data_IF_579286073704
#
_entry.id   IF_579286073704
#
_cell.length_a   1.000
_cell.length_b   1.000
_cell.length_c   1.000
_cell.angle_alpha   90.00
_cell.angle_beta   90.00
_cell.angle_gamma   90.00
#
_symmetry.space_group_name_H-M   'P 1'
#
loop_
_entity.id
_entity.type
_entity.pdbx_description
1 polymer ?
#
# COMPACT_ATOMS: atom_id res chain seq x y z
N UNK A 1 -25.33 5.84 -18.26
CA UNK A 1 -24.83 4.62 -18.50
C UNK A 1 -23.38 3.79 -17.76
N UNK A 2 -22.85 3.31 -17.27
CA UNK A 2 -21.72 2.90 -16.63
C UNK A 2 -21.04 2.53 -17.81
N UNK A 3 -19.41 3.13 -18.19
CA UNK A 3 -18.94 2.33 -18.73
C UNK A 3 -17.50 1.55 -18.40
N UNK A 4 -17.82 0.56 -18.81
CA UNK A 4 -16.22 -0.25 -17.89
C UNK A 4 -15.33 0.10 -18.71
N UNK A 5 -14.68 0.22 -19.80
CA UNK A 5 -14.11 1.49 -20.44
C UNK A 5 -13.60 2.21 -19.44
N UNK A 6 -14.19 3.11 -18.36
CA UNK A 6 -13.13 4.17 -17.67
C UNK A 6 -12.53 3.63 -16.56
N UNK A 7 -13.03 2.51 -16.36
CA UNK A 7 -12.01 1.44 -14.99
C UNK A 7 -10.80 0.99 -15.85
N UNK A 8 -10.78 0.98 -16.83
CA UNK A 8 -8.82 0.51 -17.52
C UNK A 8 -8.01 1.24 -17.58
N UNK A 9 -6.93 0.42 -16.66
CA UNK A 9 -5.86 0.73 -16.43
C UNK A 9 -4.53 0.33 -17.32
N UNK A 10 -4.80 0.29 -18.65
CA UNK A 10 -3.96 -0.30 -19.55
C UNK A 10 -2.52 0.72 -19.77
N UNK A 11 -1.41 0.20 -19.39
CA UNK A 11 -0.19 0.97 -19.41
C UNK A 11 0.09 1.35 -18.03
N UNK A 12 -0.23 1.18 -17.04
CA UNK A 12 -0.46 1.67 -15.77
C UNK A 12 0.52 0.96 -15.08
N UNK A 13 0.99 1.51 -14.37
CA UNK A 13 2.20 0.89 -13.05
C UNK A 13 1.99 0.94 -11.53
N UNK A 14 1.79 -0.18 -11.09
CA UNK A 14 0.64 0.15 -9.63
C UNK A 14 1.89 -0.81 -8.35
N UNK A 15 2.25 -0.32 -7.59
CA UNK A 15 2.85 -0.61 -6.50
C UNK A 15 1.75 -0.84 -5.11
N UNK A 16 1.60 -2.74 -4.83
CA UNK A 16 0.30 -2.20 -4.05
C UNK A 16 1.51 -3.52 -2.70
N UNK A 17 1.22 -2.54 -1.36
CA UNK A 17 2.17 -3.21 -0.02
C UNK A 17 0.67 -4.05 0.56
N UNK A 18 1.13 -4.78 1.38
CA UNK A 18 0.52 -5.86 2.13
C UNK A 18 -0.62 -6.79 0.88
N UNK A 19 0.11 -7.03 0.00
CA UNK A 19 -1.13 -7.44 -1.55
C UNK A 19 -0.93 -9.08 -1.44
N UNK A 20 -0.24 -9.81 -0.17
CA UNK A 20 -0.26 -11.12 0.06
C UNK A 20 -1.69 -11.76 0.39
N UNK A 21 -2.75 -11.10 0.82
CA UNK A 21 -4.09 -11.47 1.49
C UNK A 21 -4.84 -10.18 1.46
N UNK A 22 -6.19 -10.41 1.72
CA UNK A 22 -7.42 -9.59 2.19
C UNK A 22 -7.55 -8.81 1.00
N UNK A 23 -7.37 -7.14 1.46
CA UNK A 23 -8.18 -6.28 0.66
C UNK A 23 -7.08 -6.16 -0.66
N UNK A 24 -5.43 -6.17 -0.22
CA UNK A 24 -4.49 -5.85 -0.69
C UNK A 24 -4.17 -6.91 -2.18
N UNK A 25 -4.60 -8.10 -1.60
CA UNK A 25 -4.82 -9.02 -2.57
C UNK A 25 -5.66 -8.69 -3.43
N UNK A 26 -6.83 -8.64 -3.36
CA UNK A 26 -8.17 -8.45 -4.39
C UNK A 26 -8.10 -6.81 -4.93
N UNK A 27 -7.15 -5.73 -4.55
CA UNK A 27 -6.75 -4.81 -5.27
C UNK A 27 -5.95 -4.63 -6.32
N UNK A 28 -4.75 -5.85 -6.09
CA UNK A 28 -3.65 -6.35 -7.95
C UNK A 28 -4.31 -7.31 -7.85
N UNK A 29 -4.96 -8.13 -7.80
CA UNK A 29 -6.23 -8.90 -9.00
C UNK A 29 -6.93 -7.90 -9.68
N UNK A 30 -7.98 -6.94 -8.64
CA UNK A 30 -8.68 -6.08 -10.02
C UNK A 30 -7.50 -5.29 -10.64
N UNK A 31 -6.70 -4.73 -10.19
CA UNK A 31 -5.67 -3.68 -11.33
C UNK A 31 -5.59 -4.31 -12.19
N UNK A 32 -4.54 -5.70 -11.90
CA UNK A 32 -4.03 -6.33 -13.20
C UNK A 32 -4.98 -6.75 -14.44
N UNK A 33 -6.15 -7.17 -13.53
CA UNK A 33 -7.47 -7.55 -14.57
C UNK A 33 -8.04 -6.52 -15.64
N UNK A 34 -7.90 -5.36 -14.56
CA UNK A 34 -8.14 -3.44 -15.54
C UNK A 34 -6.87 -3.74 -16.62
N UNK A 35 -6.22 -3.91 -16.73
CA UNK A 35 -4.74 -3.66 -17.62
C UNK A 35 -3.11 -3.09 -17.14
N UNK A 36 -3.27 -3.07 -15.68
CA UNK A 36 -2.48 -2.46 -15.12
C UNK A 36 -1.15 -3.77 -14.56
N UNK A 37 0.30 -2.95 -14.72
CA UNK A 37 1.29 -4.04 -14.51
C UNK A 37 1.55 -3.68 -12.88
N UNK A 38 1.63 -4.66 -11.96
CA UNK A 38 1.74 -4.93 -10.84
C UNK A 38 2.53 -5.34 -10.04
N UNK A 39 2.67 -4.58 -9.16
CA UNK A 39 4.16 -5.21 -7.78
C UNK A 39 3.32 -5.52 -6.81
N UNK A 40 3.25 -6.59 -6.52
CA UNK A 40 2.85 -7.55 -5.60
C UNK A 40 3.79 -7.63 -4.15
N UNK A 41 3.44 -6.66 -2.97
CA UNK A 41 4.60 -6.60 -2.21
C UNK A 41 4.00 -7.06 -0.63
N UNK A 42 4.65 -7.57 -0.14
CA UNK A 42 4.17 -8.70 1.18
C UNK A 42 5.33 -8.65 2.28
N UNK A 43 5.36 -8.68 3.43
CA UNK A 43 5.98 -9.43 4.33
C UNK A 43 6.30 -10.82 4.10
N UNK A 44 5.20 -11.59 3.68
CA UNK A 44 5.04 -13.09 3.32
C UNK A 44 5.62 -13.15 1.79
N UNK A 45 6.84 -13.63 1.76
CA UNK A 45 6.76 -13.89 0.21
C UNK A 45 6.48 -14.49 -0.70
N UNK A 46 5.93 -16.32 0.33
CA UNK A 46 4.68 -17.09 -0.15
C UNK A 46 4.06 -16.16 -0.97
N UNK A 47 3.45 -16.02 0.23
CA UNK A 47 1.83 -15.13 -0.25
C UNK A 47 1.60 -14.09 -1.43
N UNK A 48 2.99 -13.11 -1.41
CA UNK A 48 3.22 -12.50 -2.56
C UNK A 48 2.91 -13.11 -3.67
N UNK A 49 3.83 -14.56 -3.85
CA UNK A 49 4.26 -14.94 -4.80
C UNK A 49 3.23 -15.50 -5.05
N UNK A 50 2.17 -16.62 -4.48
CA UNK A 50 0.36 -17.13 -4.90
C UNK A 50 0.03 -15.78 -5.59
N UNK A 51 -0.17 -15.06 -4.93
CA UNK A 51 -0.95 -13.55 -5.83
C UNK A 51 -0.37 -13.45 -7.45
N UNK A 52 0.77 -13.96 -7.55
CA UNK A 52 1.56 -13.62 -8.71
C UNK A 52 1.16 -14.33 -9.80
N UNK A 53 0.92 -15.41 -9.09
CA UNK A 53 0.78 -16.79 -9.87
C UNK A 53 -0.52 -16.68 -10.28
N UNK A 54 -1.32 -16.40 -9.40
CA UNK A 54 -2.84 -16.16 -9.95
C UNK A 54 -3.45 -14.89 -11.05
N UNK A 55 -2.45 -13.76 -10.49
CA UNK A 55 -2.69 -12.95 -11.65
C UNK A 55 -2.34 -13.22 -12.88
N UNK A 56 -1.27 -14.15 -13.23
CA UNK A 56 -0.40 -14.82 -14.60
C UNK A 56 -1.63 -15.49 -15.17
N UNK A 57 -2.21 -16.35 -14.11
CA UNK A 57 -3.09 -17.67 -14.65
C UNK A 57 -4.32 -16.16 -15.24
N UNK A 58 -4.68 -15.29 -14.86
CA UNK A 58 -6.01 -14.64 -15.26
C UNK A 58 -5.26 -13.89 -16.59
N UNK A 59 -4.35 -13.92 -16.90
CA UNK A 59 -3.71 -13.15 -18.37
C UNK A 59 -3.02 -12.06 -17.84
N UNK A 60 -2.95 -11.61 -16.38
CA UNK A 60 -2.37 -10.05 -16.38
C UNK A 60 -0.46 -9.95 -15.77
N UNK A 61 -0.10 -9.04 -15.55
CA UNK A 61 1.28 -8.90 -15.67
C UNK A 61 1.73 -8.40 -13.69
N UNK A 62 2.32 -9.47 -13.15
CA UNK A 62 2.52 -8.86 -11.66
C UNK A 62 4.00 -9.57 -11.23
N UNK A 63 4.57 -9.05 -10.44
CA UNK A 63 6.09 -9.20 -9.73
C UNK A 63 6.18 -9.43 -8.39
N UNK A 64 6.25 -10.10 -7.74
CA UNK A 64 6.53 -10.20 -6.38
C UNK A 64 7.19 -9.45 -5.50
N UNK A 65 7.20 -9.00 -4.56
CA UNK A 65 8.68 -8.51 -3.88
C UNK A 65 8.16 -8.34 -2.40
N UNK A 66 8.99 -9.40 -1.63
CA UNK A 66 8.84 -9.29 -0.43
C UNK A 66 9.97 -8.25 0.01
N UNK A 67 8.84 -7.46 1.34
CA UNK A 67 8.98 -5.92 2.06
C UNK A 67 8.46 -6.22 3.32
N UNK A 68 9.64 -5.80 4.60
CA UNK A 68 8.76 -5.25 5.81
C UNK A 68 8.60 -3.99 5.33
N UNK A 69 7.50 -3.24 5.87
CA UNK A 69 7.13 -1.78 5.38
C UNK A 69 7.83 -1.00 6.59
N UNK A 70 7.99 -1.40 7.65
CA UNK A 70 8.87 -1.07 8.91
C UNK A 70 10.31 -0.86 8.56
N UNK A 71 11.41 -1.47 7.93
CA UNK A 71 11.93 -1.31 7.44
C UNK A 71 12.27 0.02 5.80
N UNK A 72 13.08 1.05 6.45
CA UNK A 72 13.76 1.97 5.31
C UNK A 72 14.33 1.21 4.27
N UNK A 73 15.18 0.49 4.53
CA UNK A 73 15.89 -0.06 3.51
C UNK A 73 15.07 -1.00 2.71
N UNK A 74 14.32 -1.78 3.29
CA UNK A 74 13.07 -2.38 2.30
C UNK A 74 12.37 -1.30 1.56
N UNK A 75 11.65 -0.74 1.76
CA UNK A 75 11.35 0.04 1.49
C UNK A 75 11.39 0.69 0.03
N UNK A 76 13.05 1.37 0.27
CA UNK A 76 13.78 1.97 -0.52
C UNK A 76 13.89 0.47 -1.74
N UNK A 77 14.50 -0.64 -0.89
CA UNK A 77 14.60 -0.82 -2.06
C UNK A 77 13.66 -1.81 -3.16
N UNK A 78 12.47 -1.76 -2.71
CA UNK A 78 10.80 -1.97 -3.34
C UNK A 78 10.63 -0.51 -4.04
N UNK A 79 10.98 0.35 -4.17
CA UNK A 79 10.72 1.16 -5.11
C UNK A 79 11.86 1.42 -6.04
N UNK A 80 13.13 0.84 -5.98
CA UNK A 80 13.78 0.37 -6.93
C UNK A 80 12.93 -0.73 -7.72
N UNK A 81 13.18 -1.40 -6.81
CA UNK A 81 12.68 -3.03 -7.89
C UNK A 81 11.36 -2.56 -8.36
N UNK A 82 10.38 -1.88 -7.90
CA UNK A 82 9.33 -1.55 -8.59
C UNK A 82 9.78 -0.67 -9.94
N UNK A 83 10.63 -0.06 -10.01
CA UNK A 83 10.98 0.85 -10.97
C UNK A 83 11.97 0.05 -12.06
N UNK A 84 12.79 -0.74 -11.89
CA UNK A 84 13.43 -1.83 -12.20
C UNK A 84 12.52 -2.45 -13.36
N UNK A 85 11.23 -3.33 -12.72
CA UNK A 85 10.32 -3.97 -13.44
C UNK A 85 9.15 -3.42 -14.21
N UNK A 86 8.50 -2.22 -13.70
CA UNK A 86 7.70 -2.08 -13.99
C UNK A 86 8.03 -0.62 -15.73
N UNK A 87 9.50 -0.12 -15.16
CA UNK A 87 9.91 1.15 -15.86
C UNK A 87 9.40 2.54 -15.46
N UNK A 88 8.38 2.57 -14.67
CA UNK A 88 7.73 3.64 -13.98
C UNK A 88 6.44 3.32 -12.80
N UNK A 89 6.33 4.13 -12.28
CA UNK A 89 5.06 3.92 -11.15
C UNK A 89 3.94 4.81 -11.36
N UNK A 90 3.24 4.52 -11.61
CA UNK A 90 1.83 5.58 -11.74
C UNK A 90 0.91 5.31 -10.59
N UNK A 91 0.49 4.48 -10.01
CA UNK A 91 -0.04 4.33 -8.58
C UNK A 91 1.00 3.50 -7.55
N UNK A 92 1.00 4.31 -6.60
CA UNK A 92 0.91 3.31 -5.25
C UNK A 92 -0.18 3.09 -4.66
N UNK A 93 -0.47 2.20 -3.69
CA UNK A 93 -1.61 1.38 -2.71
C UNK A 93 -1.01 1.71 -1.40
N UNK A 94 -0.99 2.33 -0.56
CA UNK A 94 -0.40 1.58 1.24
C UNK A 94 -1.74 0.80 1.21
N UNK A 95 -1.40 -0.02 1.22
CA UNK A 95 -2.18 -1.07 2.19
C UNK A 95 -1.89 -1.86 3.29
N UNK A 96 -0.60 -2.14 3.45
CA UNK A 96 0.07 -2.45 4.27
C UNK A 96 0.00 -1.68 5.72
N UNK A 97 -0.49 -2.60 6.71
CA UNK A 97 -0.83 -2.01 7.88
C UNK A 97 -1.65 -2.67 8.91
N UNK A 98 -1.71 -2.07 10.29
CA UNK A 98 -2.36 -3.53 11.18
C UNK A 98 -2.55 -3.05 12.59
N UNK A 99 -2.68 -3.53 13.36
CA UNK A 99 -2.76 -3.38 15.04
C UNK A 99 -4.45 -3.80 15.45
N UNK A 100 -4.50 -4.05 16.57
CA UNK A 100 -5.69 -4.03 17.12
C UNK A 100 -5.89 -3.72 18.84
N UNK A 101 -6.53 -4.60 18.86
CA UNK A 101 -7.28 -4.13 20.80
C UNK A 101 -6.02 -4.26 21.54
N UNK A 102 -5.85 -2.90 22.54
CA UNK A 102 -4.77 -3.24 23.05
C UNK A 102 -4.97 -2.31 24.49
N UNK A 103 -4.75 -2.97 25.56
CA UNK A 103 -5.32 -2.14 26.80
C UNK A 103 -4.64 -0.50 26.94
N UNK A 104 -5.03 0.22 28.04
CA UNK A 104 -4.35 1.77 27.68
C UNK A 104 -3.27 1.33 28.49
N UNK A 105 -2.82 0.20 29.00
CA UNK A 105 -1.94 0.73 29.63
C UNK A 105 -0.71 -0.30 29.04
N UNK A 106 -0.73 -0.64 27.81
CA UNK A 106 -0.19 -1.20 26.62
C UNK A 106 1.54 -0.52 26.65
N UNK A 107 2.53 -1.22 26.54
CA UNK A 107 3.88 -0.68 26.78
C UNK A 107 3.75 0.13 25.57
N UNK A 108 4.37 1.05 25.63
CA UNK A 108 4.89 2.57 24.71
C UNK A 108 5.62 1.27 23.16
N UNK A 109 6.36 0.91 23.49
CA UNK A 109 6.58 -0.19 22.25
C UNK A 109 5.55 -0.51 21.09
N UNK A 110 4.22 -1.04 21.67
CA UNK A 110 3.34 -1.21 21.30
C UNK A 110 2.68 -0.22 20.22
N UNK A 111 2.65 1.02 20.95
CA UNK A 111 2.07 2.33 20.41
C UNK A 111 2.95 2.34 19.41
N UNK A 112 4.27 2.92 19.34
CA UNK A 112 5.36 3.37 18.33
C UNK A 112 4.40 2.32 17.12
N UNK A 113 4.77 0.85 17.69
CA UNK A 113 5.03 0.37 16.33
C UNK A 113 3.76 0.25 15.91
N UNK A 114 2.18 0.79 16.42
CA UNK A 114 1.22 1.19 15.14
C UNK A 114 1.52 2.56 14.44
N UNK A 115 2.11 3.23 15.01
CA UNK A 115 2.88 4.63 14.02
C UNK A 115 3.75 4.26 13.10
N UNK A 116 4.42 2.76 13.32
CA UNK A 116 5.61 2.60 12.09
C UNK A 116 4.54 1.74 11.04
N UNK A 117 3.72 1.04 11.49
CA UNK A 117 2.97 0.75 10.53
C UNK A 117 1.83 1.26 9.99
N UNK A 118 1.47 2.01 10.57
CA UNK A 118 0.27 2.60 9.71
C UNK A 118 0.34 4.35 8.89
N UNK A 119 1.69 4.73 9.70
CA UNK A 119 1.90 6.59 9.41
C UNK A 119 3.28 6.26 8.77
N UNK A 120 4.55 5.99 9.18
CA UNK A 120 5.79 6.23 8.70
C UNK A 120 6.52 5.59 7.98
N UNK A 121 5.81 4.71 7.78
CA UNK A 121 5.59 2.96 6.35
C UNK A 121 5.25 3.91 4.97
N UNK A 122 3.84 4.14 5.24
CA UNK A 122 3.67 4.59 3.89
C UNK A 122 4.23 6.45 3.65
N UNK A 123 3.96 7.19 4.41
CA UNK A 123 4.89 8.35 4.00
C UNK A 123 6.08 8.37 3.61
N UNK A 124 7.31 7.12 3.90
CA UNK A 124 8.28 6.74 3.59
C UNK A 124 7.89 6.55 1.89
N UNK A 125 7.41 5.42 1.96
CA UNK A 125 7.05 5.42 0.87
C UNK A 125 6.68 6.16 -0.41
N UNK A 126 5.82 6.99 0.50
CA UNK A 126 5.56 8.04 -0.57
C UNK A 126 6.49 8.50 -1.03
N UNK A 127 7.07 9.34 -0.50
CA UNK A 127 8.53 9.99 -0.43
C UNK A 127 9.59 9.59 -1.44
N UNK A 128 9.41 8.10 -1.42
CA UNK A 128 10.70 7.59 -2.31
C UNK A 128 9.71 7.45 -4.06
N UNK A 129 8.78 7.08 -4.13
CA UNK A 129 8.12 7.35 -5.38
C UNK A 129 7.42 8.35 -6.02
N UNK A 130 6.87 9.56 -5.44
CA UNK A 130 6.22 10.63 -5.49
C UNK A 130 7.15 11.16 -6.53
N UNK A 131 8.82 11.87 -6.49
CA UNK A 131 9.66 12.19 -7.17
C UNK A 131 9.17 11.21 -8.74
N UNK A 132 9.53 9.92 -8.88
CA UNK A 132 9.37 9.14 -10.12
C UNK A 132 7.78 9.22 -10.62
N UNK A 133 6.70 9.54 -10.08
CA UNK A 133 5.52 9.61 -10.70
C UNK A 133 5.69 10.80 -11.18
N UNK A 134 6.13 12.25 -10.25
CA UNK A 134 6.59 13.62 -10.76
C UNK A 134 6.71 13.47 -12.67
N UNK A 135 8.08 12.73 -12.17
CA UNK A 135 9.26 12.76 -13.72
C UNK A 135 8.58 12.14 -14.95
N UNK A 136 7.34 11.35 -14.43
CA UNK A 136 6.34 10.57 -15.73
C UNK A 136 4.93 11.52 -15.84
N UNK A 137 5.03 12.68 -15.37
CA UNK A 137 3.65 13.79 -15.49
C UNK A 137 2.64 13.39 -14.66
N UNK A 138 2.99 12.91 -13.20
CA UNK A 138 1.79 12.88 -11.72
C UNK A 138 1.71 11.09 -11.91
N UNK A 139 1.17 10.90 -10.55
CA UNK A 139 0.50 9.73 -10.53
C UNK A 139 -0.79 9.71 -9.36
N UNK A 140 -1.08 8.31 -8.94
CA UNK A 140 -1.88 8.58 -7.53
C UNK A 140 -1.16 7.84 -6.57
N UNK A 141 -1.63 8.17 -5.20
CA UNK A 141 -1.32 7.62 -4.20
C UNK A 141 -2.61 7.27 -3.01
N UNK A 142 -2.73 6.02 -3.13
CA UNK A 142 -3.92 5.50 -2.55
C UNK A 142 -3.68 5.08 -0.97
N UNK A 143 -4.50 5.40 0.30
CA UNK A 143 -3.49 4.96 1.23
C UNK A 143 -5.11 4.01 2.34
N UNK A 144 -4.91 3.02 2.42
CA UNK A 144 -6.15 2.47 3.12
C UNK A 144 -6.12 3.26 4.41
N UNK A 145 -6.88 3.95 4.80
CA UNK A 145 -7.08 3.82 6.50
C UNK A 145 -7.98 3.16 6.96
N UNK A 146 -9.07 3.32 8.32
CA UNK A 146 -9.68 2.29 9.12
C UNK A 146 -11.00 3.56 9.36
N UNK A 147 -12.10 2.74 9.53
CA UNK A 147 -13.38 3.42 10.19
C UNK A 147 -12.80 3.80 11.67
N UNK A 148 -12.06 3.04 11.93
CA UNK A 148 -11.41 3.20 13.96
C UNK A 148 -10.92 4.52 14.09
N UNK A 149 -10.68 5.36 12.21
CA UNK A 149 -10.27 6.65 12.19
C UNK A 149 -10.93 8.06 12.91
N UNK A 150 -12.29 7.31 13.14
CA UNK A 150 -13.31 8.65 12.87
C UNK A 150 -14.15 7.94 14.13
N UNK A 151 -14.13 6.47 14.49
CA UNK A 151 -14.92 6.01 15.37
C UNK A 151 -14.23 5.88 17.20
N UNK A 152 -14.93 5.67 18.08
CA UNK A 152 -14.34 5.36 19.12
C UNK A 152 -14.86 3.97 19.81
N UNK A 153 -13.89 3.48 19.55
CA UNK A 153 -13.24 1.73 19.86
C UNK A 153 -12.55 1.63 21.12
N UNK A 154 -13.18 0.73 22.27
CA UNK A 154 -12.67 0.43 23.39
C UNK A 154 -11.13 -0.82 23.57
N UNK A 155 -10.24 -0.06 24.02
CA UNK A 155 -9.02 -0.74 23.49
C UNK A 155 -8.41 -0.38 22.23
N UNK A 156 -8.95 0.66 21.44
CA UNK A 156 -8.00 0.66 20.13
C UNK A 156 -7.29 1.94 20.14
N UNK A 157 -7.04 2.75 20.92
CA UNK A 157 -5.81 3.94 21.38
C UNK A 157 -4.87 4.06 20.21
N UNK A 158 -3.82 3.26 20.34
CA UNK A 158 -2.82 2.89 19.05
C UNK A 158 -3.05 3.14 17.75
N UNK A 159 -3.99 1.72 17.93
CA UNK A 159 -4.72 1.28 16.15
C UNK A 159 -4.90 3.04 15.87
N UNK A 160 -6.26 3.38 16.23
CA UNK A 160 -7.61 4.47 15.98
C UNK A 160 -6.86 5.85 15.86
N UNK A 161 -5.77 6.07 16.86
CA UNK A 161 -5.00 7.35 16.75
C UNK A 161 -4.04 7.55 15.18
N UNK A 162 -3.03 6.36 15.28
CA UNK A 162 -2.67 6.09 14.15
C UNK A 162 -2.49 6.09 12.90
N UNK A 163 -4.62 5.15 12.74
CA UNK A 163 -5.42 5.04 11.42
C UNK A 163 -5.84 6.90 11.13
N UNK A 164 -6.26 7.40 12.39
CA UNK A 164 -6.62 9.33 12.59
C UNK A 164 -5.51 9.91 11.78
N UNK A 165 -4.16 9.87 12.24
CA UNK A 165 -3.05 10.36 11.86
C UNK A 165 -2.67 10.21 10.40
N UNK A 166 -2.32 8.90 9.84
CA UNK A 166 -2.78 8.81 8.46
C UNK A 166 -3.90 9.31 7.66
N UNK A 167 -5.29 9.54 7.66
CA UNK A 167 -6.00 10.05 7.25
C UNK A 167 -6.11 11.31 7.45
N UNK A 168 -5.33 12.07 8.18
CA UNK A 168 -4.71 13.46 8.40
C UNK A 168 -3.89 14.01 7.26
N UNK A 169 -2.90 12.95 7.40
CA UNK A 169 -1.48 13.43 6.41
C UNK A 169 -1.56 13.15 5.38
N UNK A 170 -2.52 12.44 4.75
CA UNK A 170 -3.08 11.92 3.25
C UNK A 170 -3.46 13.35 2.87
N UNK A 171 -4.23 14.16 3.59
CA UNK A 171 -5.16 15.62 3.20
C UNK A 171 -3.72 16.22 2.90
N UNK A 172 -2.95 16.55 3.85
CA UNK A 172 -1.77 17.56 3.75
C UNK A 172 -0.80 16.84 2.22
N UNK A 173 -0.63 16.04 2.54
CA UNK A 173 0.12 15.20 1.18
C UNK A 173 0.08 15.95 -0.20
N UNK A 174 -1.44 15.89 -0.22
CA UNK A 174 -2.43 16.47 -1.78
C UNK A 174 -2.48 17.65 -1.71
N UNK A 175 -1.69 18.53 -1.03
CA UNK A 175 -1.12 20.10 -1.42
C UNK A 175 0.30 20.26 -1.11
N UNK A 176 1.11 19.30 -0.83
CA UNK A 176 2.31 19.32 -1.27
C UNK A 176 2.97 18.89 -2.42
#
# INVERSE_FOLDING_TARGET
MFNSDNLRLDGKCAIITGAGAGIGKEIAITFATAGASVVVSDINADAANHVVDEIQQLGGQAFACRCDITSEQELSALADFAISKLGKVDILVNNAGGGGPKPFDMPMADFRRAYELNVFSFFHLSQLVAPEMEKNGGGVILTITSMAAENKNINMTSYASSKAAASHLVRNMAFD
#
